data_IF_509967328745
#
_entry.id   IF_509967328745
#
_cell.length_a   1.000
_cell.length_b   1.000
_cell.length_c   1.000
_cell.angle_alpha   90.00
_cell.angle_beta   90.00
_cell.angle_gamma   90.00
#
_symmetry.space_group_name_H-M   'P 1'
#
loop_
_entity.id
_entity.type
_entity.pdbx_description
1 polymer ?
#
# COMPACT_ATOMS: atom_id res chain seq x y z
N UNK A 1 -1.20 -36.52 42.13
CA UNK A 1 -0.09 -37.50 40.80
C UNK A 1 -0.78 -37.67 39.95
N UNK A 2 -0.56 -38.00 38.94
CA UNK A 2 -0.82 -38.93 37.66
C UNK A 2 -1.62 -38.28 36.72
N UNK A 3 -0.77 -38.28 35.66
CA UNK A 3 -1.98 -38.36 33.84
C UNK A 3 -2.44 -39.41 33.61
N UNK A 4 -3.73 -39.11 32.86
CA UNK A 4 -3.91 -39.99 31.50
C UNK A 4 -3.79 -39.36 29.88
N UNK A 5 -2.64 -40.00 29.49
CA UNK A 5 -2.65 -39.43 27.92
C UNK A 5 -4.06 -40.43 27.18
N UNK A 6 -4.74 -40.09 26.21
CA UNK A 6 -4.85 -41.29 25.17
C UNK A 6 -4.26 -40.88 23.79
N UNK A 7 -4.39 -41.40 23.15
CA UNK A 7 -3.44 -41.70 21.66
C UNK A 7 -4.28 -42.14 21.38
N UNK A 8 -4.84 -41.76 19.84
CA UNK A 8 -4.63 -42.27 18.12
C UNK A 8 -5.15 -43.62 17.83
N UNK A 9 -6.04 -43.03 16.89
CA UNK A 9 -5.97 -43.97 15.76
C UNK A 9 -6.86 -43.41 14.40
N UNK A 10 -6.35 -43.25 13.33
CA UNK A 10 -6.89 -43.55 11.90
C UNK A 10 -7.12 -44.57 11.30
N UNK A 11 -7.95 -44.63 10.30
CA UNK A 11 -8.47 -45.87 9.63
C UNK A 11 -8.99 -45.30 8.23
N UNK A 12 -7.97 -45.93 7.09
CA UNK A 12 -8.12 -45.45 6.06
C UNK A 12 -8.84 -46.78 5.00
N UNK A 13 -9.30 -46.82 4.14
CA UNK A 13 -9.65 -47.83 2.81
C UNK A 13 -10.74 -47.18 1.94
N UNK A 14 -10.50 -46.40 0.59
CA UNK A 14 -9.85 -47.18 -0.60
C UNK A 14 -10.85 -48.24 -0.96
N UNK A 15 -11.54 -48.44 -2.48
CA UNK A 15 -11.52 -47.88 -3.73
C UNK A 15 -12.72 -48.38 -4.49
N UNK A 16 -13.27 -47.70 -5.48
CA UNK A 16 -13.54 -48.39 -7.17
C UNK A 16 -14.92 -49.44 -6.82
N UNK A 17 -15.64 -49.04 -8.26
CA UNK A 17 -15.38 -48.42 -9.43
C UNK A 17 -16.72 -48.85 -10.28
N UNK A 18 -17.41 -48.28 -11.51
CA UNK A 18 -17.85 -48.71 -12.66
C UNK A 18 -19.94 -48.64 -12.66
N UNK A 19 -19.94 -48.11 -13.55
CA UNK A 19 -20.99 -48.19 -14.81
C UNK A 19 -22.45 -48.86 -14.90
N UNK A 20 -22.98 -48.41 -15.31
CA UNK A 20 -24.14 -48.18 -16.77
C UNK A 20 -25.23 -47.23 -16.96
N UNK A 21 -25.37 -46.45 -17.94
CA UNK A 21 -25.92 -46.29 -18.92
C UNK A 21 -27.45 -46.47 -19.06
N UNK A 22 -27.73 -45.12 -19.64
CA UNK A 22 -29.13 -45.51 -20.62
C UNK A 22 -29.83 -43.99 -20.51
N UNK A 23 -29.49 -43.47 -21.78
CA UNK A 23 -30.37 -42.65 -22.74
C UNK A 23 -30.96 -41.21 -22.67
N UNK A 24 -30.40 -40.35 -23.24
CA UNK A 24 -31.00 -39.05 -23.96
C UNK A 24 -30.69 -37.98 -24.31
N UNK A 25 -31.06 -38.06 -25.91
CA UNK A 25 -30.14 -37.25 -26.95
C UNK A 25 -30.94 -35.42 -26.78
N UNK A 26 -29.50 -34.91 -26.96
CA UNK A 26 -29.82 -33.53 -27.81
C UNK A 26 -30.27 -32.48 -26.98
N UNK A 27 -29.95 -31.69 -26.60
CA UNK A 27 -30.30 -29.81 -26.99
C UNK A 27 -28.75 -28.69 -26.11
N UNK A 28 -28.73 -27.94 -26.85
CA UNK A 28 -27.78 -26.94 -26.66
C UNK A 28 -26.09 -27.41 -25.70
N UNK A 29 -25.39 -27.47 -26.03
CA UNK A 29 -23.99 -26.94 -25.78
C UNK A 29 -23.66 -25.65 -25.60
N UNK A 30 -24.53 -24.42 -25.24
CA UNK A 30 -23.93 -23.41 -24.89
C UNK A 30 -22.52 -23.73 -24.34
N UNK A 31 -21.50 -23.27 -25.28
CA UNK A 31 -20.04 -23.44 -24.75
C UNK A 31 -20.19 -22.12 -24.09
N UNK A 32 -20.02 -22.48 -22.48
CA UNK A 32 -20.02 -21.78 -21.40
C UNK A 32 -18.10 -20.91 -21.70
N UNK A 33 -18.23 -19.87 -22.39
CA UNK A 33 -16.56 -19.22 -22.37
C UNK A 33 -16.24 -19.06 -21.37
N UNK A 34 -14.80 -19.91 -21.05
CA UNK A 34 -14.10 -19.96 -19.81
C UNK A 34 -13.12 -18.98 -19.76
N UNK A 35 -13.74 -17.40 -19.96
CA UNK A 35 -13.05 -16.54 -20.39
C UNK A 35 -13.92 -15.39 -19.20
N UNK A 36 -13.14 -14.88 -18.54
CA UNK A 36 -13.23 -13.73 -17.23
C UNK A 36 -13.44 -14.59 -16.16
N UNK A 37 -12.76 -15.19 -15.54
CA UNK A 37 -12.11 -15.15 -14.17
C UNK A 37 -11.02 -14.42 -14.26
N UNK A 38 -11.92 -13.03 -14.33
CA UNK A 38 -11.20 -11.61 -14.19
C UNK A 38 -10.67 -11.43 -12.15
N UNK A 39 -9.41 -11.85 -12.50
CA UNK A 39 -8.63 -11.93 -10.87
C UNK A 39 -8.92 -10.63 -10.94
N UNK A 40 -9.80 -10.28 -10.04
CA UNK A 40 -9.67 -9.03 -9.51
C UNK A 40 -8.35 -8.43 -9.06
N UNK A 41 -8.33 -7.51 -9.98
CA UNK A 41 -6.66 -6.53 -9.58
C UNK A 41 -6.13 -5.97 -8.19
N UNK A 42 -6.12 -6.14 -7.16
CA UNK A 42 -5.48 -5.38 -6.42
C UNK A 42 -4.69 -4.60 -6.93
N UNK A 43 -4.79 -3.20 -5.86
CA UNK A 43 -4.74 -2.18 -6.45
C UNK A 43 -3.15 -2.41 -7.08
N UNK A 44 -2.56 -1.86 -8.43
CA UNK A 44 -1.67 -2.06 -9.03
C UNK A 44 -0.31 -1.86 -8.33
N UNK A 45 -0.04 -2.68 -7.61
CA UNK A 45 1.50 -2.56 -7.04
C UNK A 45 2.07 -3.39 -8.09
N UNK A 46 3.67 -2.96 -7.48
CA UNK A 46 4.56 -3.68 -8.89
C UNK A 46 4.78 -4.97 -8.15
N UNK A 47 5.66 -5.92 -8.81
CA UNK A 47 6.27 -7.08 -8.15
C UNK A 47 7.72 -6.69 -7.05
N UNK A 48 7.79 -5.97 -7.17
CA UNK A 48 8.73 -5.14 -6.26
C UNK A 48 8.11 -5.14 -4.76
N UNK A 49 7.00 -4.56 -4.81
CA UNK A 49 5.84 -4.03 -3.68
C UNK A 49 5.76 -5.75 -3.15
N UNK A 50 5.04 -6.36 -3.98
CA UNK A 50 4.50 -7.57 -3.05
C UNK A 50 5.99 -8.44 -2.91
N UNK A 51 6.94 -8.35 -3.49
CA UNK A 51 8.14 -9.25 -2.89
C UNK A 51 8.82 -8.42 -1.48
N UNK A 52 8.68 -6.85 -1.68
CA UNK A 52 8.81 -6.45 0.04
C UNK A 52 8.04 -7.16 1.04
N UNK A 53 6.52 -7.30 0.86
CA UNK A 53 5.35 -7.70 1.59
C UNK A 53 5.90 -9.10 2.03
N UNK A 54 6.44 -9.99 0.77
CA UNK A 54 6.84 -11.11 1.19
C UNK A 54 7.77 -11.31 2.32
N UNK A 55 8.80 -10.35 1.86
CA UNK A 55 10.12 -10.56 2.72
C UNK A 55 10.08 -9.91 3.79
N UNK A 56 9.52 -8.79 4.34
CA UNK A 56 9.19 -8.41 5.43
C UNK A 56 8.06 -9.52 6.45
N UNK A 57 6.92 -9.86 6.01
CA UNK A 57 6.73 -11.29 6.62
C UNK A 57 7.51 -12.24 6.67
N UNK A 58 8.36 -12.84 6.25
CA UNK A 58 9.05 -13.50 6.32
C UNK A 58 10.22 -13.57 7.16
N UNK A 59 11.06 -11.87 7.43
CA UNK A 59 12.18 -11.76 7.94
C UNK A 59 11.24 -10.31 8.51
N UNK A 60 10.29 -10.50 10.22
CA UNK A 60 9.99 -9.43 10.69
C UNK A 60 11.23 -8.95 11.46
N UNK A 61 12.15 -9.63 11.70
CA UNK A 61 13.13 -8.96 12.54
C UNK A 61 14.57 -9.86 11.89
N UNK A 62 15.57 -8.77 12.30
CA UNK A 62 16.76 -8.97 11.57
C UNK A 62 17.52 -9.84 12.28
N UNK A 63 17.81 -11.22 12.42
CA UNK A 63 18.88 -12.13 13.00
C UNK A 63 18.10 -12.41 14.23
N UNK A 64 16.70 -12.15 14.60
CA UNK A 64 16.04 -12.28 15.88
C UNK A 64 16.12 -10.88 16.62
N UNK A 65 16.40 -10.06 16.09
CA UNK A 65 16.99 -8.57 16.60
C UNK A 65 16.26 -7.46 15.79
N UNK A 66 16.09 -6.37 15.92
CA UNK A 66 15.78 -5.11 15.49
C UNK A 66 16.15 -4.67 13.90
N UNK A 67 15.25 -4.20 13.29
CA UNK A 67 16.10 -3.84 11.92
C UNK A 67 16.27 -2.51 11.97
N UNK A 68 16.23 -1.53 12.65
CA UNK A 68 16.50 -0.36 13.01
C UNK A 68 17.89 -0.13 13.01
N UNK A 69 18.63 0.73 11.87
CA UNK A 69 19.78 1.15 11.89
C UNK A 69 20.43 0.07 10.86
N UNK A 70 19.71 -0.55 10.28
CA UNK A 70 20.34 -1.50 9.56
C UNK A 70 19.59 -1.52 7.87
N UNK A 71 19.86 -0.21 7.48
CA UNK A 71 19.00 0.11 6.51
C UNK A 71 19.81 -0.38 4.76
N UNK A 72 21.16 -0.32 4.77
CA UNK A 72 22.03 -0.93 4.06
C UNK A 72 22.02 -2.69 4.05
N UNK A 73 22.13 -3.56 5.43
CA UNK A 73 21.65 -4.68 5.26
C UNK A 73 20.56 -5.06 4.43
N UNK A 74 19.43 -4.30 5.00
CA UNK A 74 18.26 -4.28 4.41
C UNK A 74 18.18 -4.64 2.79
N UNK A 75 18.67 -3.14 2.17
CA UNK A 75 18.85 -3.39 0.35
C UNK A 75 19.60 -4.11 -0.04
N UNK A 76 21.07 -4.67 0.51
CA UNK A 76 20.90 -5.92 0.62
C UNK A 76 20.57 -7.61 0.07
N UNK A 77 20.26 -7.41 0.95
CA UNK A 77 19.52 -8.84 1.53
C UNK A 77 17.92 -8.51 0.95
N UNK A 78 17.50 -8.01 0.87
CA UNK A 78 16.11 -7.91 0.05
C UNK A 78 16.14 -7.74 -1.29
N UNK A 79 17.18 -7.04 -1.96
CA UNK A 79 17.66 -6.58 -2.79
C UNK A 79 18.41 -7.61 -4.08
N UNK A 80 18.38 -8.52 -3.17
CA UNK A 80 19.34 -10.02 -2.98
C UNK A 80 20.85 -9.23 -4.19
N UNK A 81 21.18 -8.26 -3.56
CA UNK A 81 22.56 -7.57 -4.36
C UNK A 81 23.86 -8.51 -4.35
N UNK A 82 24.66 -7.78 -5.19
CA UNK A 82 25.73 -9.09 -5.46
C UNK A 82 27.06 -8.58 -3.96
N UNK A 83 27.63 -9.43 -3.57
CA UNK A 83 28.94 -9.43 -2.38
C UNK A 83 29.56 -8.17 -2.55
N UNK A 84 29.90 -7.64 -4.20
CA UNK A 84 30.53 -6.83 -4.47
C UNK A 84 29.94 -5.47 -3.91
N UNK A 85 28.18 -5.44 -4.15
CA UNK A 85 28.03 -4.08 -3.90
C UNK A 85 27.80 -3.58 -2.54
N UNK A 86 28.20 -4.78 -1.53
CA UNK A 86 28.01 -4.46 0.31
C UNK A 86 29.21 -3.61 0.58
N UNK A 87 28.63 -2.73 1.41
CA UNK A 87 29.04 -1.78 1.76
C UNK A 87 28.99 -1.60 3.37
N UNK A 88 29.81 -0.92 4.18
CA UNK A 88 29.36 -0.51 5.79
C UNK A 88 28.30 0.16 6.17
N UNK A 89 28.46 1.24 5.16
CA UNK A 89 27.07 2.29 5.40
C UNK A 89 26.01 2.64 4.23
N UNK A 90 25.17 3.15 4.47
CA UNK A 90 23.99 3.77 3.04
C UNK A 90 25.09 4.69 2.69
N UNK A 91 25.64 5.98 3.51
CA UNK A 91 26.29 6.73 2.97
C UNK A 91 26.89 6.34 1.98
N UNK A 92 28.70 5.37 2.28
CA UNK A 92 29.31 5.01 1.72
C UNK A 92 28.75 4.27 0.14
N UNK A 93 27.26 3.50 0.12
CA UNK A 93 26.72 2.94 -0.38
C UNK A 93 26.05 4.20 -1.52
N UNK A 94 25.51 4.96 -1.18
CA UNK A 94 25.56 6.14 -1.79
C UNK A 94 26.52 6.64 -2.75
N UNK A 95 27.89 7.39 -2.07
CA UNK A 95 28.82 7.84 -2.70
C UNK A 95 29.64 6.77 -3.59
N UNK A 96 29.64 5.14 -4.07
CA UNK A 96 29.91 4.64 -4.54
C UNK A 96 28.76 4.02 -5.74
N UNK A 97 27.59 4.88 -5.96
CA UNK A 97 26.40 4.68 -6.62
C UNK A 97 26.36 6.01 -7.49
N UNK A 98 25.44 5.98 -8.64
CA UNK A 98 25.28 6.68 -9.96
C UNK A 98 23.96 7.61 -9.28
N UNK A 99 24.12 9.04 -8.99
CA UNK A 99 22.64 9.57 -8.79
C UNK A 99 22.22 10.02 -10.20
N UNK A 100 20.72 9.58 -10.30
CA UNK A 100 19.90 10.21 -11.41
C UNK A 100 19.69 10.96 -11.17
N UNK A 101 19.11 11.52 -10.00
CA UNK A 101 17.90 12.99 -9.73
C UNK A 101 18.22 13.42 -8.23
N UNK A 102 17.67 14.21 -7.46
CA UNK A 102 17.21 14.56 -6.67
C UNK A 102 15.76 14.81 -6.63
N UNK A 103 15.03 15.06 -7.79
CA UNK A 103 13.76 14.72 -8.02
C UNK A 103 13.15 13.44 -7.57
N UNK A 104 12.53 13.04 -6.26
CA UNK A 104 11.42 11.78 -6.08
C UNK A 104 10.71 11.45 -6.87
N UNK A 105 10.24 12.66 -7.60
CA UNK A 105 8.65 11.86 -7.99
C UNK A 105 8.71 11.20 -9.28
N UNK A 106 10.11 11.39 -10.13
CA UNK A 106 10.93 10.57 -10.76
C UNK A 106 11.36 9.36 -11.26
N UNK A 107 11.71 9.36 -9.43
CA UNK A 107 12.12 7.81 -9.22
C UNK A 107 11.49 6.61 -9.77
N UNK A 108 12.51 5.84 -10.86
CA UNK A 108 11.72 4.58 -11.44
C UNK A 108 11.03 3.44 -9.91
N UNK A 109 10.48 1.87 -10.38
CA UNK A 109 10.45 1.13 -9.70
C UNK A 109 11.76 0.93 -9.29
N UNK A 110 11.62 0.11 -8.12
CA UNK A 110 13.25 -0.11 -7.42
C UNK A 110 14.20 0.52 -7.63
N UNK A 111 14.28 1.91 -7.75
CA UNK A 111 15.29 2.83 -7.37
C UNK A 111 15.54 3.06 -5.60
N UNK A 112 16.73 3.19 -5.69
CA UNK A 112 17.39 3.51 -3.97
C UNK A 112 16.98 4.74 -4.23
N UNK A 113 16.90 5.63 -2.94
CA UNK A 113 16.91 6.92 -1.91
C UNK A 113 17.43 6.76 -1.02
N UNK A 114 18.21 8.12 -0.94
CA UNK A 114 19.42 8.11 -0.01
C UNK A 114 19.24 9.38 0.71
N UNK A 115 19.43 9.57 1.73
CA UNK A 115 19.48 10.64 2.86
C UNK A 115 20.64 10.71 3.54
N UNK A 116 21.49 11.87 3.49
CA UNK A 116 22.16 12.82 4.80
C UNK A 116 22.03 12.79 6.30
N UNK A 117 21.88 11.70 6.96
CA UNK A 117 21.42 12.00 8.61
C UNK A 117 22.53 11.25 9.37
N UNK A 118 23.12 11.16 10.24
CA UNK A 118 23.86 11.01 11.64
C UNK A 118 25.52 10.66 10.50
N UNK A 119 26.31 9.77 11.09
CA UNK A 119 27.93 9.43 9.95
C UNK A 119 27.09 8.12 9.52
N UNK A 120 26.15 7.72 8.95
CA UNK A 120 26.24 6.27 8.49
C UNK A 120 25.19 6.75 7.10
N UNK A 121 24.47 7.72 7.12
CA UNK A 121 23.43 7.76 5.96
C UNK A 121 22.11 7.01 5.93
N UNK A 122 21.13 7.36 5.20
CA UNK A 122 19.96 5.97 5.28
C UNK A 122 19.86 5.53 3.86
N UNK A 123 19.17 4.61 3.61
CA UNK A 123 18.78 4.47 2.28
C UNK A 123 17.22 3.10 2.17
N UNK A 124 16.01 3.85 1.10
CA UNK A 124 14.85 2.92 1.31
C UNK A 124 14.74 2.20 -0.21
N UNK A 125 14.33 1.63 -0.51
CA UNK A 125 14.16 0.98 -2.24
C UNK A 125 12.47 1.56 -2.40
N UNK A 126 12.51 1.82 -3.59
CA UNK A 126 11.14 2.80 -3.60
C UNK A 126 10.30 0.96 -4.43
N UNK A 127 9.51 1.12 -4.37
CA UNK A 127 8.46 -0.44 -4.73
C UNK A 127 7.58 0.28 -5.79
N UNK A 128 7.08 1.11 -5.91
CA UNK A 128 6.46 1.51 -6.71
C UNK A 128 6.30 2.66 -7.67
N UNK A 129 7.76 3.51 -7.42
CA UNK A 129 8.23 4.71 -8.57
C UNK A 129 7.66 5.90 -7.62
N UNK A 130 7.96 6.64 -7.65
CA UNK A 130 8.15 8.25 -7.36
C UNK A 130 8.05 8.71 -6.10
N UNK A 131 8.92 7.94 -5.49
CA UNK A 131 9.50 8.33 -3.94
C UNK A 131 8.09 8.44 -2.69
N UNK A 132 7.37 7.66 -3.30
CA UNK A 132 5.84 7.09 -2.85
C UNK A 132 5.86 6.48 -1.77
N UNK A 133 6.48 5.10 -2.01
CA UNK A 133 6.24 4.15 -1.50
C UNK A 133 7.82 3.00 -1.46
N UNK A 134 8.01 4.19 -0.04
CA UNK A 134 9.99 3.78 0.15
C UNK A 134 9.91 2.57 1.13
N UNK A 135 10.44 1.14 0.56
CA UNK A 135 10.54 0.35 1.96
C UNK A 135 11.88 0.68 2.23
N UNK A 136 12.15 0.35 4.12
CA UNK A 136 13.38 1.04 4.36
C UNK A 136 13.07 0.29 5.88
N UNK A 137 14.35 0.44 6.87
CA UNK A 137 14.66 -0.19 7.75
C UNK A 137 15.03 0.65 9.00
N UNK A 138 13.92 1.18 9.66
CA UNK A 138 13.50 2.35 10.75
C UNK A 138 12.49 2.28 11.58
N UNK A 139 12.71 3.08 12.93
CA UNK A 139 11.26 3.18 13.80
C UNK A 139 10.43 4.69 13.22
N UNK A 140 11.11 4.89 12.09
CA UNK A 140 10.47 6.15 11.20
C UNK A 140 9.16 5.95 10.60
N UNK A 141 8.16 4.56 10.27
CA UNK A 141 7.87 4.07 9.43
C UNK A 141 6.36 4.83 9.28
N UNK A 142 5.69 5.26 8.39
CA UNK A 142 4.48 5.23 8.60
C UNK A 142 3.36 4.03 8.20
N UNK A 143 3.82 2.95 7.83
CA UNK A 143 3.49 2.21 8.01
C UNK A 143 4.59 0.73 8.44
N UNK A 144 4.19 0.24 9.73
CA UNK A 144 5.31 -0.87 9.85
C UNK A 144 4.53 -2.67 9.83
N UNK A 145 5.61 -3.08 8.92
CA UNK A 145 5.32 -4.34 8.82
C UNK A 145 6.63 -5.60 9.63
N UNK A 146 7.04 -5.06 10.92
CA UNK A 146 7.53 -6.00 11.35
C UNK A 146 8.47 -5.00 12.27
N UNK A 147 9.41 -5.18 13.13
CA UNK A 147 10.30 -4.69 13.79
C UNK A 147 11.23 -3.91 13.57
N UNK A 148 10.66 -2.77 13.32
CA UNK A 148 11.80 -1.46 12.42
C UNK A 148 11.88 -1.61 11.11
N UNK A 149 10.88 -2.49 10.40
CA UNK A 149 11.12 -3.12 8.73
C UNK A 149 9.36 -2.46 8.25
N UNK A 150 9.14 -1.45 7.49
CA UNK A 150 8.15 -1.35 6.69
C UNK A 150 8.67 -0.38 5.20
N UNK A 151 7.59 0.45 5.73
CA UNK A 151 7.49 1.99 4.43
C UNK A 151 7.18 3.39 4.74
N UNK A 152 7.86 3.80 4.48
CA UNK A 152 7.59 5.23 4.41
C UNK A 152 7.72 6.02 2.71
N UNK A 153 7.50 7.21 2.56
CA UNK A 153 7.45 8.12 1.58
C UNK A 153 8.90 9.00 1.48
N UNK A 154 9.41 9.49 0.72
CA UNK A 154 10.34 10.39 0.87
C UNK A 154 10.23 11.15 1.63
N UNK A 155 9.11 12.18 1.63
CA UNK A 155 8.57 13.26 2.05
C UNK A 155 8.44 12.88 3.46
N UNK A 156 7.87 12.40 3.63
CA UNK A 156 7.61 11.64 5.26
C UNK A 156 8.41 11.14 6.01
N UNK A 157 9.28 10.22 5.64
CA UNK A 157 10.64 10.02 6.22
C UNK A 157 11.47 11.34 6.52
N UNK A 158 11.79 12.11 5.22
CA UNK A 158 12.84 13.41 5.53
C UNK A 158 12.06 14.73 6.71
N UNK A 159 10.89 14.67 6.69
CA UNK A 159 9.60 15.59 7.52
C UNK A 159 9.75 14.90 8.85
N UNK A 160 9.90 13.60 9.12
CA UNK A 160 9.79 12.67 10.51
C UNK A 160 11.37 12.66 11.17
N UNK A 161 12.64 13.11 10.79
CA UNK A 161 14.05 12.63 10.90
C UNK A 161 14.59 14.09 10.98
N UNK A 162 14.28 15.17 10.30
CA UNK A 162 15.04 15.95 9.00
C UNK A 162 16.59 15.75 8.80
N UNK A 163 16.04 14.52 8.27
CA UNK A 163 17.15 13.81 7.04
C UNK A 163 17.11 15.00 5.51
N UNK A 164 18.42 14.81 5.36
CA UNK A 164 18.97 15.88 3.89
C UNK A 164 18.32 14.62 2.99
N UNK A 165 17.79 14.70 2.24
CA UNK A 165 17.41 14.12 0.54
C UNK A 165 18.57 14.35 0.11
N UNK A 166 19.33 13.06 -0.48
CA UNK A 166 20.40 12.92 -1.40
C UNK A 166 20.25 12.71 -2.64
N UNK A 167 18.73 12.33 -3.25
CA UNK A 167 18.66 11.76 -4.58
C UNK A 167 18.37 10.66 -4.40
N UNK A 168 18.48 10.01 -5.90
CA UNK A 168 17.66 8.45 -6.13
C UNK A 168 19.02 8.34 -7.14
N UNK A 169 18.85 6.55 -6.91
CA UNK A 169 19.62 5.86 -8.19
C UNK A 169 19.25 4.46 -8.82
N UNK A 170 19.56 4.35 -9.71
CA UNK A 170 19.12 2.70 -9.79
C UNK A 170 19.75 1.63 -9.58
N UNK A 171 21.18 1.95 -9.25
CA UNK A 171 22.53 0.82 -8.54
C UNK A 171 22.23 1.66 -7.21
N UNK A 172 22.80 0.36 -6.15
CA UNK A 172 23.44 0.42 -5.39
C UNK A 172 24.72 -0.17 -4.89
N UNK A 173 25.72 0.84 -5.34
CA UNK A 173 27.22 0.64 -5.54
C UNK A 173 27.38 -0.59 -6.73
N UNK A 174 26.87 -0.76 -7.92
CA UNK A 174 26.84 -1.33 -8.72
C UNK A 174 25.43 -2.23 -8.70
N UNK A 175 25.20 -2.77 -7.70
CA UNK A 175 23.94 -3.85 -8.02
C UNK A 175 23.20 -3.07 -7.76
N UNK A 176 21.78 -3.94 -8.81
CA UNK A 176 20.22 -3.30 -9.10
C UNK A 176 19.03 -4.55 -8.53
N UNK A 177 18.17 -4.23 -7.99
CA UNK A 177 17.02 -4.47 -7.29
C UNK A 177 16.50 -5.39 -8.69
N UNK A 178 16.22 -6.99 -8.87
CA UNK A 178 16.05 -7.68 -9.92
C UNK A 178 14.33 -7.19 -10.23
N UNK A 179 14.01 -6.57 -11.17
CA UNK A 179 12.16 -6.15 -11.72
C UNK A 179 12.43 -4.88 -11.69
N UNK A 180 13.49 -4.05 -11.66
CA UNK A 180 13.35 -2.42 -11.36
C UNK A 180 13.86 -1.80 -12.51
N UNK A 181 13.32 -0.71 -12.44
CA UNK A 181 13.39 0.51 -13.84
C UNK A 181 11.83 0.58 -14.57
N UNK A 182 10.58 0.10 -14.34
CA UNK A 182 9.48 0.47 -14.97
C UNK A 182 9.30 2.15 -14.78
N UNK A 183 8.54 2.51 -15.24
CA UNK A 183 7.93 3.77 -14.56
C UNK A 183 7.28 3.58 -13.55
N UNK A 184 7.06 4.74 -12.55
CA UNK A 184 6.12 4.92 -11.65
C UNK A 184 4.57 4.52 -12.07
N UNK A 185 4.26 3.66 -11.09
CA UNK A 185 2.79 3.33 -10.96
C UNK A 185 2.16 4.79 -10.34
N UNK A 186 0.95 4.88 -11.26
CA UNK A 186 -0.11 6.41 -10.75
C UNK A 186 1.12 7.39 -10.21
N UNK A 187 2.50 7.64 -11.17
CA UNK A 187 2.54 9.07 -11.38
C UNK A 187 4.22 9.36 -11.90
N UNK A 188 4.22 9.43 -12.84
CA UNK A 188 5.66 9.29 -13.38
C UNK A 188 5.64 10.25 -14.83
N UNK A 189 4.68 11.15 -15.65
CA UNK A 189 5.22 11.68 -16.44
C UNK A 189 3.58 11.28 -17.34
N UNK A 190 3.11 13.01 -17.62
CA UNK A 190 2.18 13.57 -18.48
C UNK A 190 0.51 13.06 -17.86
N UNK A 191 0.29 11.79 -17.22
CA UNK A 191 -1.00 10.98 -17.81
C UNK A 191 -1.72 11.47 -16.35
N UNK A 192 -3.14 10.91 -16.18
CA UNK A 192 -3.83 11.07 -15.18
C UNK A 192 -3.58 9.67 -14.03
N UNK A 193 -3.70 10.11 -12.80
CA UNK A 193 -3.50 9.03 -11.98
C UNK A 193 -4.61 8.42 -12.16
N UNK A 194 -4.09 6.43 -12.40
CA UNK A 194 -5.15 6.00 -12.81
C UNK A 194 -5.99 5.83 -11.41
N UNK A 195 -7.42 5.41 -11.81
CA UNK A 195 -8.49 5.01 -10.62
C UNK A 195 -7.96 3.92 -9.38
N UNK A 196 -8.19 4.15 -8.55
CA UNK A 196 -7.99 3.30 -7.45
C UNK A 196 -9.28 2.26 -7.40
N UNK A 197 -8.87 1.38 -6.84
CA UNK A 197 -10.13 0.06 -6.36
C UNK A 197 -10.51 0.21 -5.18
N UNK A 198 -10.30 0.97 -4.49
CA UNK A 198 -10.64 0.94 -2.81
C UNK A 198 -12.37 1.01 -3.03
N UNK A 199 -12.60 1.94 -4.43
CA UNK A 199 -14.11 2.20 -4.62
C UNK A 199 -15.05 0.85 -4.45
N UNK A 200 -14.16 0.00 -4.98
CA UNK A 200 -14.90 -1.20 -4.80
C UNK A 200 -14.69 -2.32 -3.91
N UNK A 201 -13.61 -2.42 -3.47
CA UNK A 201 -12.79 -3.66 -2.55
C UNK A 201 -12.96 -2.93 -1.14
N UNK A 202 -12.91 -1.71 -0.96
CA UNK A 202 -12.79 -0.89 0.45
C UNK A 202 -11.38 -0.97 1.09
N UNK A 203 -10.39 -1.42 0.36
CA UNK A 203 -8.83 -1.35 0.91
C UNK A 203 -8.51 -0.04 0.35
N UNK A 204 -7.74 0.71 1.12
CA UNK A 204 -6.84 1.76 0.96
C UNK A 204 -5.69 1.26 0.33
N UNK A 205 -5.39 1.84 -0.36
CA UNK A 205 -3.55 1.68 -0.80
C UNK A 205 -2.90 2.69 -1.45
N UNK A 206 -2.21 2.87 -2.42
CA UNK A 206 -0.97 4.17 -2.65
C UNK A 206 -1.78 4.72 -3.51
N UNK A 207 -2.88 4.30 -4.61
CA UNK A 207 -3.23 5.06 -5.50
C UNK A 207 -4.31 5.89 -4.59
N UNK A 208 -5.21 5.10 -4.12
CA UNK A 208 -6.25 5.49 -3.30
C UNK A 208 -6.07 6.79 -2.98
N UNK A 209 -4.45 7.11 -1.89
CA UNK A 209 -3.98 8.02 -1.23
C UNK A 209 -3.40 8.84 -1.87
N UNK A 210 -2.93 8.93 -3.18
CA UNK A 210 -2.17 9.68 -4.58
C UNK A 210 -3.23 10.70 -4.59
N UNK A 211 -4.60 9.96 -5.07
CA UNK A 211 -5.73 10.92 -5.42
C UNK A 211 -6.40 11.51 -4.58
N UNK A 212 -6.42 11.05 -3.32
CA UNK A 212 -6.67 11.85 -2.19
C UNK A 212 -5.97 13.57 -1.56
N UNK A 213 -4.57 13.08 -1.71
CA UNK A 213 -3.37 14.18 -1.86
C UNK A 213 -3.49 15.15 -3.22
N UNK A 214 -3.79 14.70 -4.41
CA UNK A 214 -4.10 15.77 -5.34
C UNK A 214 -5.23 16.16 -5.55
N UNK A 215 -6.06 15.67 -5.13
CA UNK A 215 -7.65 16.32 -4.84
C UNK A 215 -7.59 17.34 -3.65
N UNK A 216 -6.99 17.01 -2.40
CA UNK A 216 -6.81 17.89 -1.46
C UNK A 216 -5.96 19.12 -1.59
N UNK A 217 -4.76 19.27 -2.26
CA UNK A 217 -4.21 20.11 -2.57
C UNK A 217 -4.76 21.01 -3.73
N UNK A 218 -5.86 20.45 -4.45
CA UNK A 218 -6.49 21.46 -5.30
C UNK A 218 -7.49 21.84 -4.51
N UNK A 219 -8.46 21.31 -3.80
CA UNK A 219 -9.66 21.58 -3.69
C UNK A 219 -9.74 22.00 -1.66
N UNK A 220 -8.48 21.73 -0.89
CA UNK A 220 -9.26 21.69 0.27
C UNK A 220 -7.12 22.59 1.06
N UNK A 221 -6.47 22.69 0.39
CA UNK A 221 -5.21 23.10 0.69
C UNK A 221 -4.08 22.51 1.25
N UNK A 222 -4.52 21.32 0.85
CA UNK A 222 -3.62 20.22 1.26
C UNK A 222 -1.88 20.97 0.66
N UNK A 223 -1.14 21.19 1.85
CA UNK A 223 0.58 21.19 1.22
C UNK A 223 1.25 20.38 1.48
N UNK A 224 0.69 19.33 1.58
CA UNK A 224 1.71 17.94 1.76
C UNK A 224 2.29 16.88 0.55
N UNK A 225 3.30 16.28 0.26
CA UNK A 225 3.75 15.59 -0.68
C UNK A 225 2.13 14.90 -1.26
N UNK A 226 2.59 14.72 -2.91
CA UNK A 226 1.41 13.62 -3.56
C UNK A 226 2.59 12.56 -3.43
N UNK A 227 1.86 11.65 -2.62
CA UNK A 227 2.88 10.07 -2.12
C UNK A 227 2.25 9.03 -1.78
N UNK A 228 1.40 9.09 -1.93
CA UNK A 228 0.71 7.67 -1.28
C UNK A 228 0.32 7.38 -0.14
N UNK A 229 1.28 8.26 0.72
CA UNK A 229 1.58 7.72 2.93
C UNK A 229 0.77 8.79 3.23
N UNK A 230 -0.43 7.57 4.20
CA UNK A 230 -1.24 8.51 5.15
C UNK A 230 -0.20 9.24 5.83
N UNK A 231 -0.88 10.02 6.87
CA UNK A 231 -0.85 11.00 7.69
C UNK A 231 -1.70 11.58 8.31
N UNK A 232 -1.49 12.48 9.55
CA UNK A 232 -2.66 13.54 10.03
C UNK A 232 -3.05 14.33 8.82
N UNK A 233 -2.68 14.88 7.97
CA UNK A 233 -3.04 15.84 7.47
C UNK A 233 -3.62 15.02 6.27
N UNK A 234 -3.19 14.28 5.38
CA UNK A 234 -3.73 12.96 4.80
C UNK A 234 -5.46 12.53 4.90
N UNK A 235 -5.19 12.48 6.01
CA UNK A 235 -6.49 11.86 7.04
C UNK A 235 -7.63 13.04 7.28
N UNK A 236 -6.87 14.29 7.53
CA UNK A 236 -7.79 15.21 7.74
C UNK A 236 -8.32 15.51 6.05
N UNK A 237 -7.71 15.61 5.03
CA UNK A 237 -7.87 16.16 3.53
C UNK A 237 -8.84 14.98 2.90
N UNK A 238 -8.97 13.66 3.55
CA UNK A 238 -9.89 12.33 3.23
C UNK A 238 -11.16 12.47 3.99
N UNK A 239 -11.66 12.87 4.69
CA UNK A 239 -12.67 13.47 5.43
C UNK A 239 -13.30 14.34 4.61
N UNK A 240 -12.34 15.38 4.82
CA UNK A 240 -12.95 17.19 3.89
C UNK A 240 -13.50 16.29 2.50
N UNK A 241 -12.66 15.50 1.82
CA UNK A 241 -13.72 14.95 0.61
C UNK A 241 -14.50 14.40 0.92
N UNK A 242 -14.47 13.14 1.61
CA UNK A 242 -16.15 12.37 1.68
C UNK A 242 -16.99 13.16 2.56
N UNK A 243 -17.05 13.97 3.69
CA UNK A 243 -18.01 14.86 4.12
C UNK A 243 -18.59 16.00 2.60
N UNK A 244 -17.73 16.24 1.90
CA UNK A 244 -18.13 16.92 0.41
C UNK A 244 -19.08 15.81 -0.29
N UNK A 245 -18.96 14.54 -0.58
CA UNK A 245 -19.69 13.84 -1.09
C UNK A 245 -20.66 13.39 -0.48
N UNK A 246 -20.55 13.23 0.89
CA UNK A 246 -21.92 13.31 2.07
C UNK A 246 -22.80 14.53 1.76
N UNK A 247 -22.19 15.85 2.03
CA UNK A 247 -22.86 16.89 1.53
C UNK A 247 -24.20 17.13 0.46
N UNK A 248 -22.99 16.48 -0.20
CA UNK A 248 -23.87 16.84 -2.07
C UNK A 248 -25.21 15.54 -2.19
N UNK A 249 -25.29 14.76 -1.20
CA UNK A 249 -26.23 13.19 -1.47
C UNK A 249 -26.95 13.82 -0.30
N UNK A 250 -27.66 14.93 0.39
CA UNK A 250 -28.78 15.38 1.23
C UNK A 250 -28.16 16.04 2.23
N UNK A 251 -29.26 15.87 3.39
CA UNK A 251 -29.04 16.10 5.01
C UNK A 251 -29.25 15.42 5.65
N UNK A 252 -29.05 15.45 7.04
CA UNK A 252 -28.30 16.75 7.79
C UNK A 252 -26.73 16.54 7.21
N UNK A 253 -26.40 18.00 6.91
CA UNK A 253 -25.02 18.52 6.43
C UNK A 253 -23.98 17.91 7.84
N UNK A 254 -22.84 17.93 7.37
CA UNK A 254 -21.87 17.58 8.25
C UNK A 254 -20.92 18.65 8.54
N UNK A 255 -20.08 19.31 9.22
CA UNK A 255 -19.38 20.45 9.23
C UNK A 255 -17.70 19.55 9.40
N UNK A 256 -17.62 18.65 8.99
CA UNK A 256 -16.68 18.12 8.57
C UNK A 256 -15.74 18.19 7.50
N UNK A 257 -16.97 18.60 6.16
CA UNK A 257 -16.54 19.13 5.41
C UNK A 257 -15.56 20.09 5.46
N UNK A 258 -15.74 21.05 6.37
CA UNK A 258 -14.58 22.50 6.63
C UNK A 258 -13.92 22.17 7.74
N UNK A 259 -14.10 21.54 8.65
CA UNK A 259 -12.67 20.89 10.01
C UNK A 259 -12.37 19.66 9.59
N UNK A 260 -12.92 18.81 8.90
CA UNK A 260 -11.77 17.77 8.70
C UNK A 260 -12.22 16.74 9.64
N UNK A 261 -13.29 16.85 11.42
CA UNK A 261 -13.10 16.23 12.29
C UNK A 261 -14.76 15.58 12.19
N UNK A 262 -14.77 14.16 11.84
CA UNK A 262 -15.66 13.26 11.95
C UNK A 262 -16.35 13.25 13.10
N UNK A 263 -17.40 14.18 13.54
CA UNK A 263 -18.82 13.90 13.90
C UNK A 263 -20.24 12.59 13.96
N UNK A 264 -20.75 12.97 15.17
CA UNK A 264 -21.78 11.87 14.76
C UNK A 264 -22.58 11.85 13.70
N UNK A 265 -23.07 13.52 13.11
CA UNK A 265 -23.67 13.20 12.30
C UNK A 265 -22.66 12.91 10.72
N UNK A 266 -21.68 13.06 10.46
CA UNK A 266 -20.63 12.53 9.95
C UNK A 266 -20.99 11.16 9.61
N UNK A 267 -20.64 10.35 10.78
CA UNK A 267 -21.09 8.54 10.86
C UNK A 267 -22.20 8.09 10.43
N UNK A 268 -22.95 9.12 11.02
CA UNK A 268 -24.98 8.45 10.38
C UNK A 268 -24.48 8.85 8.95
N UNK A 269 -24.32 9.49 8.52
CA UNK A 269 -23.78 10.01 6.69
C UNK A 269 -23.31 9.19 5.77
N UNK A 270 -22.18 8.66 6.91
CA UNK A 270 -21.59 7.57 6.30
C UNK A 270 -21.77 6.25 6.10
N UNK A 271 -22.75 5.79 6.88
CA UNK A 271 -23.56 4.17 7.05
C UNK A 271 -24.72 4.77 6.22
N UNK A 272 -25.49 5.77 6.06
CA UNK A 272 -26.29 6.00 5.65
C UNK A 272 -26.09 5.71 4.08
N UNK A 273 -25.14 6.63 3.55
CA UNK A 273 -24.69 6.66 2.04
C UNK A 273 -24.07 5.49 2.06
N UNK A 274 -22.96 4.87 2.29
CA UNK A 274 -22.55 3.75 2.92
C UNK A 274 -23.63 2.42 1.81
N UNK A 275 -24.97 2.20 2.47
CA UNK A 275 -25.95 1.38 2.05
C UNK A 275 -25.81 1.15 0.14
N UNK A 276 -25.08 2.07 -0.44
CA UNK A 276 -24.84 1.98 -1.56
C UNK A 276 -23.47 1.69 -2.10
N UNK A 277 -22.85 1.58 -1.33
CA UNK A 277 -21.33 0.84 -1.50
C UNK A 277 -21.54 -0.63 -0.82
N UNK A 278 -22.55 -1.02 -0.62
CA UNK A 278 -22.74 -2.22 0.53
C UNK A 278 -22.63 -2.56 1.74
N UNK A 279 -22.45 -1.23 2.09
CA UNK A 279 -22.35 -1.27 4.03
C UNK A 279 -23.68 -2.04 4.50
N UNK A 280 -23.53 -2.42 5.71
CA UNK A 280 -24.58 -4.06 5.74
C UNK A 280 -24.79 -3.71 7.13
N UNK A 281 -23.84 -2.69 8.26
CA UNK A 281 -24.22 -2.53 9.64
C UNK A 281 -25.57 -0.79 9.99
N UNK A 282 -25.68 -1.19 11.23
CA UNK A 282 -26.28 -0.68 11.72
C UNK A 282 -25.90 1.34 11.12
N UNK A 283 -27.06 2.02 12.04
CA UNK A 283 -27.11 3.46 11.11
C UNK A 283 -27.66 4.11 12.82
N UNK A 284 -26.21 3.53 13.70
CA UNK A 284 -26.16 4.25 14.89
C UNK A 284 -25.38 5.39 15.27
N UNK A 285 -24.71 5.55 14.27
CA UNK A 285 -23.17 7.02 14.02
C UNK A 285 -22.06 6.29 15.28
N UNK A 286 -21.84 5.43 15.30
CA UNK A 286 -20.62 5.10 15.33
C UNK A 286 -20.09 4.23 14.88
N UNK A 287 -18.66 4.65 14.51
CA UNK A 287 -17.74 3.99 13.67
C UNK A 287 -17.27 2.40 13.65
N UNK A 288 -17.64 1.35 13.54
CA UNK A 288 -17.16 0.37 13.72
C UNK A 288 -16.46 -0.19 12.27
N UNK A 289 -15.61 -1.50 12.07
CA UNK A 289 -15.04 -1.89 11.07
C UNK A 289 -15.52 -1.63 9.75
N UNK A 290 -16.84 -2.24 9.52
CA UNK A 290 -17.89 -1.95 8.43
C UNK A 290 -17.90 -0.44 8.03
N UNK A 291 -18.27 0.32 8.72
CA UNK A 291 -18.61 1.83 8.81
C UNK A 291 -16.86 2.13 8.39
N UNK A 292 -15.66 2.10 8.96
CA UNK A 292 -14.95 2.32 7.76
C UNK A 292 -14.28 2.10 6.70
N UNK A 293 -14.72 0.87 6.28
CA UNK A 293 -14.81 0.48 5.11
C UNK A 293 -15.78 1.15 4.05
N UNK A 294 -16.78 1.19 4.46
CA UNK A 294 -18.05 1.89 4.04
C UNK A 294 -17.06 3.59 3.70
N UNK A 295 -16.80 4.03 4.50
CA UNK A 295 -15.78 5.78 4.13
C UNK A 295 -14.93 5.29 3.25
N UNK A 296 -13.88 4.34 3.47
CA UNK A 296 -13.12 4.62 2.13
C UNK A 296 -13.67 4.11 0.98
N UNK A 297 -14.90 3.72 0.22
CA UNK A 297 -15.42 3.33 -0.36
C UNK A 297 -16.08 4.70 -1.16
N UNK A 298 -16.42 5.44 -0.45
CA UNK A 298 -17.17 6.83 -0.29
C UNK A 298 -15.87 7.51 -0.72
N UNK A 299 -15.12 7.74 -0.31
CA UNK A 299 -14.26 8.65 -0.35
C UNK A 299 -13.40 8.11 -1.78
N UNK A 300 -13.08 6.79 -2.24
CA UNK A 300 -12.34 6.51 -3.64
C UNK A 300 -13.38 6.68 -4.70
N UNK A 301 -14.94 7.02 -4.43
CA UNK A 301 -15.79 7.27 -5.54
C UNK A 301 -15.66 8.56 -5.52
N UNK A 302 -15.46 9.53 -4.72
CA UNK A 302 -15.44 10.85 -4.93
C UNK A 302 -13.97 11.34 -5.63
N UNK A 303 -13.09 10.61 -5.65
CA UNK A 303 -11.62 10.82 -5.88
C UNK A 303 -11.75 10.17 -7.27
N UNK A 304 -12.41 9.19 -7.44
CA UNK A 304 -11.96 8.46 -9.36
C UNK A 304 -13.18 9.56 -9.51
N UNK A 305 -13.86 10.22 -9.60
CA UNK A 305 -14.59 11.06 -10.50
C UNK A 305 -14.02 12.49 -10.50
N UNK A 306 -12.69 13.00 -9.43
CA UNK A 306 -12.11 13.98 -9.31
C UNK A 306 -11.37 14.54 -10.84
N UNK A 307 -10.88 13.46 -11.46
CA UNK A 307 -9.65 13.82 -12.82
C UNK A 307 -10.87 12.97 -13.69
#
# INVERSE_FOLDING_TARGET
MSLNRMTWNTALLSAGLMLASCGGTTEDVVAVDASETGTLSAEANSAIYDRARAYAAANPKRDGGSWDQWCGSLMWRFGQLPESSARPSAIEAYRASKIVSTDASKALIGAFHWWDIGAYGHVGADLNGGGGTVFMATRKLAASWGDAIGINSVSGYSSATGARYLGWSMDYAGGRIAGGGGDPIGGGGGGSLPQTTTEQDGIPGVIYYKRIQTVGQRDFGYTGPIDGVTGPQTEKVRVKITARELNKRGTPRTSAQEDGIPGSIYWTRVQTVGRSFGYTGPIDGIPGPNTYTAEHKIAAYAVNRAF
#
